data_IF_402585698596
#
_entry.id   IF_402585698596
#
_cell.length_a   1.000
_cell.length_b   1.000
_cell.length_c   1.000
_cell.angle_alpha   90.00
_cell.angle_beta   90.00
_cell.angle_gamma   90.00
#
_symmetry.space_group_name_H-M   'P 1'
#
loop_
_entity.id
_entity.type
_entity.pdbx_description
1 polymer ?
#
# COMPACT_ATOMS: atom_id res chain seq x y z
N UNK A 1 -12.65 13.29 10.05
CA UNK A 1 -11.37 13.98 9.79
C UNK A 1 -11.21 13.69 7.82
N UNK A 2 -11.13 15.58 7.29
CA UNK A 2 -10.82 15.36 5.77
C UNK A 2 -9.58 15.14 5.50
N UNK A 3 -9.10 14.18 5.83
CA UNK A 3 -7.46 13.60 5.53
C UNK A 3 -7.39 12.83 4.21
N UNK A 4 -6.72 12.37 3.25
CA UNK A 4 -6.28 11.12 2.99
C UNK A 4 -4.83 10.80 2.79
N UNK A 5 -4.55 9.27 2.59
CA UNK A 5 -3.19 8.86 2.60
C UNK A 5 -2.47 9.09 1.15
N UNK A 6 -1.39 9.69 1.17
CA UNK A 6 -0.51 9.14 -0.17
C UNK A 6 0.35 8.89 0.31
N UNK A 7 0.76 8.05 -1.16
CA UNK A 7 1.74 6.60 -0.79
C UNK A 7 2.68 6.98 -2.31
N UNK A 8 3.67 6.95 -2.35
CA UNK A 8 4.89 6.63 -3.99
C UNK A 8 5.64 5.68 -3.42
N UNK A 9 5.04 4.54 -4.23
CA UNK A 9 5.58 3.37 -4.75
C UNK A 9 6.61 3.08 -5.02
N UNK A 10 7.76 2.36 -4.32
CA UNK A 10 9.10 2.14 -4.76
C UNK A 10 9.11 0.62 -5.09
N UNK A 11 8.13 0.68 -6.26
CA UNK A 11 7.84 -0.56 -7.40
C UNK A 11 7.67 -0.85 -8.78
N UNK A 12 8.81 -1.00 -9.76
CA UNK A 12 8.41 -0.66 -10.81
C UNK A 12 6.79 -1.16 -11.96
N UNK A 13 6.72 -1.71 -11.57
CA UNK A 13 4.92 -2.24 -11.94
C UNK A 13 4.07 -1.34 -11.66
N UNK A 14 4.22 -0.68 -10.34
CA UNK A 14 3.42 0.15 -9.86
C UNK A 14 3.53 1.56 -10.26
N UNK A 15 4.77 1.69 -10.45
CA UNK A 15 5.45 3.28 -11.18
C UNK A 15 4.94 3.62 -12.88
N UNK A 16 4.76 2.41 -13.22
CA UNK A 16 4.62 1.92 -14.82
C UNK A 16 2.70 2.14 -14.56
N UNK A 17 2.27 1.25 -14.28
CA UNK A 17 0.80 1.49 -14.18
C UNK A 17 0.65 3.21 -13.87
N UNK A 18 1.32 3.97 -12.76
CA UNK A 18 1.01 5.30 -12.57
C UNK A 18 1.49 6.14 -14.05
N UNK A 19 2.54 6.00 -14.43
CA UNK A 19 2.88 6.52 -15.68
C UNK A 19 2.41 6.47 -16.56
N UNK A 20 1.40 5.30 -17.18
CA UNK A 20 0.18 5.04 -18.00
C UNK A 20 -1.11 5.85 -17.51
N UNK A 21 -1.58 5.25 -16.75
CA UNK A 21 -2.35 5.99 -15.90
C UNK A 21 -2.50 7.73 -16.06
N UNK A 22 -1.21 8.36 -15.99
CA UNK A 22 -1.26 10.05 -15.46
C UNK A 22 -1.97 10.54 -14.85
N UNK A 23 -2.88 9.51 -13.77
CA UNK A 23 -3.01 10.50 -12.76
C UNK A 23 -3.01 9.31 -11.54
N UNK A 24 -3.22 9.71 -10.45
CA UNK A 24 -3.38 9.24 -8.66
C UNK A 24 -4.30 8.38 -8.84
N UNK A 25 -3.66 6.77 -8.12
CA UNK A 25 -4.36 5.70 -8.28
C UNK A 25 -5.12 5.25 -6.72
N UNK A 26 -6.32 5.34 -6.86
CA UNK A 26 -6.70 5.12 -5.21
C UNK A 26 -6.57 3.54 -4.98
N UNK A 27 -6.02 3.23 -3.81
CA UNK A 27 -5.63 1.95 -3.41
C UNK A 27 -5.48 1.95 -2.19
N UNK A 28 -5.74 0.45 -1.31
CA UNK A 28 -5.56 -0.07 -0.29
C UNK A 28 -4.26 -1.23 -0.33
N UNK A 29 -4.02 -1.63 1.46
CA UNK A 29 -3.77 -2.74 1.53
C UNK A 29 -4.33 -3.68 1.48
N UNK A 30 -4.04 -4.97 0.84
CA UNK A 30 -4.98 -5.93 0.64
C UNK A 30 -4.81 -6.85 1.84
N UNK A 31 -5.69 -6.48 2.35
CA UNK A 31 -5.46 -7.49 3.95
C UNK A 31 -7.37 -7.49 4.04
N UNK A 32 -7.58 -8.89 4.05
CA UNK A 32 -9.42 -9.47 4.04
C UNK A 32 -9.38 -9.36 5.42
N UNK A 33 -11.17 -9.18 5.61
CA UNK A 33 -11.67 -9.23 7.11
C UNK A 33 -10.95 -10.96 7.57
N UNK A 34 -10.77 -10.72 9.08
CA UNK A 34 -10.38 -12.09 9.66
C UNK A 34 -9.04 -12.25 8.94
N UNK A 35 -8.04 -11.94 7.88
CA UNK A 35 -6.71 -12.08 7.89
C UNK A 35 -5.75 -11.21 8.33
N UNK A 36 -4.91 -11.95 9.57
CA UNK A 36 -3.62 -11.29 10.09
C UNK A 36 -2.73 -10.71 9.50
N UNK A 37 -2.40 -11.24 8.25
CA UNK A 37 -1.22 -10.44 7.14
C UNK A 37 -2.40 -10.10 5.85
N UNK A 38 -1.51 -9.17 5.04
CA UNK A 38 -1.54 -8.71 3.54
C UNK A 38 -1.52 -10.17 2.90
N UNK A 39 -2.35 -10.16 1.53
CA UNK A 39 -1.99 -10.97 0.93
C UNK A 39 -0.99 -10.54 -0.31
N UNK A 40 -0.18 -11.10 -0.74
CA UNK A 40 0.96 -10.81 -1.47
C UNK A 40 1.53 -11.89 -2.61
N UNK A 41 0.88 -13.26 -2.33
CA UNK A 41 0.74 -13.89 -3.76
C UNK A 41 -0.22 -13.55 -5.14
N UNK A 42 0.13 -14.32 -6.12
CA UNK A 42 -1.30 -14.11 -7.05
C UNK A 42 -1.98 -15.01 -7.28
N UNK A 43 -1.20 -16.37 -6.71
CA UNK A 43 -2.12 -17.54 -6.38
C UNK A 43 -3.02 -17.55 -6.00
N UNK A 44 -2.59 -17.06 -4.41
CA UNK A 44 -3.43 -16.72 -3.11
C UNK A 44 -4.47 -16.28 -3.44
N UNK A 45 -4.35 -14.65 -4.03
CA UNK A 45 -4.89 -13.43 -4.12
C UNK A 45 -5.81 -14.21 -5.40
N UNK A 46 -5.57 -14.95 -6.47
CA UNK A 46 -6.68 -15.87 -8.02
C UNK A 46 -7.62 -16.48 -6.75
N UNK A 47 -7.03 -17.86 -6.42
CA UNK A 47 -8.04 -18.48 -5.04
C UNK A 47 -9.58 -17.63 -4.55
N UNK A 48 -8.82 -16.44 -3.78
CA UNK A 48 -9.92 -16.36 -2.97
C UNK A 48 -10.57 -15.13 -3.66
N UNK A 49 -10.04 -14.14 -4.58
CA UNK A 49 -10.69 -13.31 -5.47
C UNK A 49 -10.63 -13.07 -6.30
N UNK A 50 -10.52 -14.13 -7.72
CA UNK A 50 -11.15 -13.84 -9.10
C UNK A 50 -12.28 -13.68 -9.65
N UNK A 51 -13.08 -13.89 -8.81
CA UNK A 51 -15.03 -13.17 -9.33
C UNK A 51 -14.87 -11.77 -8.53
N UNK A 52 -14.15 -11.36 -7.43
CA UNK A 52 -14.07 -10.13 -7.10
C UNK A 52 -13.25 -9.02 -8.01
N UNK A 53 -12.68 -9.17 -8.78
CA UNK A 53 -12.14 -7.90 -9.18
C UNK A 53 -11.90 -8.48 -10.45
N UNK A 54 -11.82 -7.54 -11.69
CA UNK A 54 -11.20 -7.42 -13.18
C UNK A 54 -10.14 -7.96 -13.10
N UNK A 55 -9.06 -7.68 -12.70
CA UNK A 55 -7.59 -7.89 -12.78
C UNK A 55 -6.70 -8.35 -11.51
N UNK A 56 -5.89 -9.31 -11.83
CA UNK A 56 -4.62 -9.52 -11.02
C UNK A 56 -3.56 -9.79 -11.91
N UNK A 57 -2.48 -8.81 -11.29
CA UNK A 57 -1.11 -8.68 -11.98
C UNK A 57 -0.33 -9.13 -11.02
N UNK A 58 0.11 -10.41 -11.86
CA UNK A 58 1.07 -10.58 -11.51
C UNK A 58 2.76 -10.25 -11.50
N UNK A 59 3.37 -9.41 -10.35
CA UNK A 59 4.45 -8.92 -10.59
C UNK A 59 5.40 -9.72 -9.95
N UNK A 60 5.72 -10.98 -9.09
CA UNK A 60 6.29 -11.85 -8.09
C UNK A 60 5.91 -11.03 -7.17
N UNK A 61 7.09 -11.86 -5.76
CA UNK A 61 6.99 -12.09 -4.76
C UNK A 61 6.70 -9.98 -3.74
N UNK A 62 5.86 -9.80 -3.40
CA UNK A 62 5.51 -8.75 -2.55
C UNK A 62 5.99 -9.03 -1.66
N UNK A 63 6.52 -7.44 -0.66
CA UNK A 63 6.48 -7.36 0.44
C UNK A 63 5.69 -7.62 1.25
N UNK A 64 5.26 -8.32 2.30
CA UNK A 64 4.06 -7.83 3.16
C UNK A 64 4.02 -6.57 4.67
N UNK A 65 5.59 -6.53 4.74
CA UNK A 65 5.51 -5.47 5.28
C UNK A 65 4.89 -3.93 5.21
N UNK A 66 4.07 -3.57 6.30
CA UNK A 66 3.19 -2.50 5.91
C UNK A 66 4.07 -1.14 5.89
N UNK A 67 3.85 0.10 4.87
CA UNK A 67 4.13 1.19 4.85
C UNK A 67 4.54 2.19 6.49
N UNK A 68 5.25 2.69 6.89
CA UNK A 68 4.85 3.48 8.13
C UNK A 68 4.09 4.81 7.56
N UNK A 69 3.67 4.94 8.24
CA UNK A 69 2.20 5.47 8.08
C UNK A 69 2.58 6.91 9.23
N UNK A 70 2.51 8.45 8.83
CA UNK A 70 2.50 9.50 9.22
C UNK A 70 1.72 10.67 9.26
N UNK A 71 0.99 11.26 10.27
CA UNK A 71 0.46 12.15 9.80
C UNK A 71 0.87 13.39 9.91
N UNK A 72 0.79 14.39 9.09
CA UNK A 72 1.52 15.38 8.74
C UNK A 72 0.28 16.55 8.83
N UNK A 73 -1.08 16.53 9.10
CA UNK A 73 -2.09 17.31 8.95
C UNK A 73 -2.30 18.13 10.02
N UNK A 74 -1.59 17.87 11.15
CA UNK A 74 -1.80 18.56 12.60
C UNK A 74 -0.57 19.46 12.85
N UNK A 75 0.07 19.99 11.95
CA UNK A 75 1.04 21.05 11.61
C UNK A 75 2.30 20.42 12.59
N UNK A 76 2.10 18.99 13.10
CA UNK A 76 3.52 18.77 14.18
C UNK A 76 3.58 17.22 12.87
N UNK A 77 4.35 16.19 12.70
CA UNK A 77 4.60 15.14 12.77
C UNK A 77 4.30 14.21 13.32
N UNK A 78 3.07 13.15 13.58
CA UNK A 78 2.54 11.80 14.73
C UNK A 78 2.84 10.50 13.54
N UNK A 79 3.31 9.72 14.29
CA UNK A 79 3.75 8.66 13.66
C UNK A 79 2.62 7.13 13.60
N UNK A 80 1.55 7.46 13.25
CA UNK A 80 0.24 6.93 13.32
C UNK A 80 0.47 5.40 13.31
N UNK A 81 1.88 4.46 12.40
CA UNK A 81 1.97 3.36 12.03
C UNK A 81 3.70 3.30 12.20
N UNK A 82 4.38 2.38 12.82
CA UNK A 82 5.67 2.12 12.08
C UNK A 82 5.46 0.33 11.75
N UNK A 83 6.46 1.08 10.00
CA UNK A 83 6.11 -0.08 9.01
C UNK A 83 7.88 -0.34 8.62
N UNK A 84 7.78 -0.43 7.02
CA UNK A 84 8.75 -0.84 6.88
C UNK A 84 9.74 0.70 6.52
N UNK A 85 9.65 1.79 6.58
CA UNK A 85 9.81 2.77 6.06
C UNK A 85 10.28 3.09 7.55
N UNK A 86 11.91 3.84 7.61
CA UNK A 86 12.84 4.75 8.49
C UNK A 86 11.74 5.82 8.71
N UNK A 87 11.79 6.02 10.51
CA UNK A 87 11.39 7.21 11.28
C UNK A 87 12.15 7.97 11.33
N UNK A 88 13.49 7.81 11.82
CA UNK A 88 14.73 8.63 11.92
C UNK A 88 14.60 9.97 11.13
N UNK A 89 14.10 10.24 10.11
CA UNK A 89 13.66 11.77 9.46
C UNK A 89 13.17 12.29 10.48
N UNK A 90 11.51 12.01 11.22
CA UNK A 90 11.03 12.71 11.79
C UNK A 90 10.80 12.32 13.26
N UNK A 91 12.33 11.88 13.52
CA UNK A 91 13.15 12.25 15.37
C UNK A 91 13.42 13.27 15.73
N UNK A 92 12.72 14.53 15.22
CA UNK A 92 13.17 16.25 15.83
C UNK A 92 11.45 16.63 15.99
#
# INVERSE_FOLDING_TARGET
>A
RKTIGLRVPDHPVAQALLAELNEPLLSSTLLLPGDEAPLSEATEIRARLEREVDLIVDAGPCGIDPTTVVDLSGGTVEILRKGKGSIAPFAH
#
